data_IF_909230682598
#
_entry.id   IF_909230682598
#
_cell.length_a   1.000
_cell.length_b   1.000
_cell.length_c   1.000
_cell.angle_alpha   90.00
_cell.angle_beta   90.00
_cell.angle_gamma   90.00
#
_symmetry.space_group_name_H-M   'P 1'
#
loop_
_entity.id
_entity.type
_entity.pdbx_description
1 polymer ?
#
# COMPACT_ATOMS: atom_id res chain seq x y z
N UNK A 1 23.61 -7.06 -26.32
CA UNK A 1 23.29 -8.75 -25.81
C UNK A 1 23.65 -9.75 -26.44
N UNK A 2 24.57 -10.38 -25.90
CA UNK A 2 24.92 -12.08 -26.73
C UNK A 2 25.22 -12.69 -25.72
N UNK A 3 24.15 -13.19 -24.73
CA UNK A 3 24.66 -14.05 -24.02
C UNK A 3 23.60 -15.46 -24.77
N UNK A 4 22.80 -14.94 -25.99
CA UNK A 4 22.61 -16.45 -26.41
C UNK A 4 23.96 -16.41 -28.10
N UNK A 5 24.89 -15.84 -28.09
CA UNK A 5 25.80 -16.15 -28.85
C UNK A 5 26.98 -17.25 -28.44
N UNK A 6 26.71 -17.44 -27.07
CA UNK A 6 27.54 -18.25 -26.50
C UNK A 6 27.43 -19.70 -26.45
N UNK A 7 27.20 -20.37 -27.31
CA UNK A 7 26.65 -21.86 -27.23
C UNK A 7 27.00 -22.83 -25.66
N UNK A 8 28.18 -22.23 -25.25
CA UNK A 8 28.62 -22.67 -23.75
C UNK A 8 28.13 -22.50 -22.66
N UNK A 9 27.70 -21.45 -23.17
CA UNK A 9 26.53 -20.72 -22.03
C UNK A 9 25.24 -20.87 -21.90
N UNK A 10 24.46 -21.99 -22.91
CA UNK A 10 23.06 -21.86 -23.28
C UNK A 10 23.18 -23.56 -22.40
N UNK A 11 21.69 -23.25 -21.96
CA UNK A 11 21.11 -24.48 -20.95
C UNK A 11 19.77 -25.08 -22.13
N UNK A 12 19.87 -26.42 -21.63
CA UNK A 12 18.45 -26.73 -22.78
C UNK A 12 17.67 -26.50 -22.38
N UNK A 13 16.48 -26.20 -23.15
CA UNK A 13 15.44 -25.53 -22.65
C UNK A 13 14.26 -27.07 -21.18
N UNK A 14 14.56 -27.94 -22.14
CA UNK A 14 13.93 -29.17 -20.71
C UNK A 14 15.06 -28.72 -19.37
N UNK A 15 16.14 -28.70 -19.48
CA UNK A 15 17.13 -28.48 -18.43
C UNK A 15 16.19 -26.96 -17.64
N UNK A 16 16.44 -26.58 -18.11
CA UNK A 16 15.97 -25.38 -17.36
C UNK A 16 14.58 -25.29 -16.87
N UNK A 17 13.67 -25.95 -17.42
CA UNK A 17 12.33 -25.68 -17.02
C UNK A 17 12.26 -26.97 -15.65
N UNK A 18 13.41 -28.20 -15.87
CA UNK A 18 13.38 -29.28 -14.92
C UNK A 18 13.90 -28.64 -14.18
N UNK A 19 15.07 -27.07 -13.74
CA UNK A 19 15.40 -26.96 -12.90
C UNK A 19 14.31 -25.66 -11.75
N UNK A 20 13.60 -24.90 -12.80
CA UNK A 20 12.47 -24.03 -12.22
C UNK A 20 11.54 -24.94 -11.62
N UNK A 21 11.32 -26.19 -12.27
CA UNK A 21 10.15 -27.25 -11.90
C UNK A 21 10.47 -27.69 -10.24
N UNK A 22 11.95 -28.04 -10.09
CA UNK A 22 12.55 -28.23 -9.24
C UNK A 22 12.77 -27.31 -7.82
N UNK A 23 12.89 -25.89 -7.86
CA UNK A 23 12.56 -24.71 -7.45
C UNK A 23 11.14 -24.33 -6.90
N UNK A 24 10.45 -24.72 -7.60
CA UNK A 24 8.93 -24.83 -7.28
C UNK A 24 8.23 -25.63 -6.39
N UNK A 25 8.69 -26.55 -6.28
CA UNK A 25 8.55 -27.73 -5.32
C UNK A 25 9.04 -27.22 -3.95
N UNK A 26 9.65 -26.82 -3.81
CA UNK A 26 10.14 -25.97 -2.51
C UNK A 26 9.78 -24.32 -1.72
N UNK A 27 8.89 -23.54 -2.92
CA UNK A 27 8.64 -22.87 -2.52
C UNK A 27 7.00 -22.80 -2.19
N UNK A 28 6.38 -21.32 -1.39
CA UNK A 28 5.02 -21.75 -1.01
C UNK A 28 4.18 -21.80 -2.08
N UNK A 29 3.11 -23.15 -1.91
CA UNK A 29 1.99 -23.04 -3.08
C UNK A 29 1.17 -21.73 -3.07
N UNK A 30 0.87 -20.77 -2.36
CA UNK A 30 0.62 -19.56 -2.70
C UNK A 30 1.32 -18.24 -2.19
N UNK A 31 1.44 -17.27 -2.49
CA UNK A 31 2.56 -16.28 -2.06
C UNK A 31 1.42 -15.01 -1.87
N UNK A 32 1.62 -14.32 -0.89
CA UNK A 32 0.85 -13.59 -0.38
C UNK A 32 1.24 -11.84 0.25
N UNK A 33 0.87 -11.13 -0.21
CA UNK A 33 1.22 -9.72 0.11
C UNK A 33 0.23 -8.94 0.44
N UNK A 34 -0.12 -8.39 1.61
CA UNK A 34 0.91 -8.61 2.58
C UNK A 34 0.93 -10.19 2.93
N UNK A 35 1.48 -10.71 3.71
CA UNK A 35 1.28 -11.91 4.67
C UNK A 35 0.93 -11.88 5.87
N UNK A 36 0.65 -13.14 6.07
CA UNK A 36 -0.68 -13.11 7.58
C UNK A 36 0.45 -13.10 8.75
N UNK A 37 -0.10 -11.88 9.39
CA UNK A 37 0.24 -11.22 10.45
C UNK A 37 1.57 -10.10 10.25
N UNK A 38 1.89 -9.52 9.00
CA UNK A 38 2.58 -8.60 8.27
C UNK A 38 2.43 -7.51 9.11
N UNK A 39 2.91 -6.83 9.72
CA UNK A 39 3.21 -5.04 10.51
C UNK A 39 3.84 -4.10 9.36
N UNK A 40 3.24 -3.12 9.77
CA UNK A 40 3.78 -2.05 9.10
C UNK A 40 4.02 -1.82 7.63
N UNK A 41 2.85 -2.33 6.66
CA UNK A 41 2.17 -2.32 5.58
C UNK A 41 1.85 -0.79 5.41
N UNK A 42 2.56 -0.78 3.70
CA UNK A 42 2.20 0.97 3.39
C UNK A 42 0.81 1.04 3.71
N UNK A 43 0.08 2.10 4.17
CA UNK A 43 -1.76 2.60 4.00
C UNK A 43 -2.25 3.31 2.37
N UNK A 44 -0.71 2.98 1.95
CA UNK A 44 -1.55 4.13 0.52
C UNK A 44 -0.60 3.70 -0.53
N UNK A 45 -1.12 3.89 -1.54
CA UNK A 45 -0.44 3.63 -3.04
C UNK A 45 -0.56 5.00 -3.98
N UNK A 46 0.35 5.36 -4.60
CA UNK A 46 0.19 6.29 -5.31
C UNK A 46 0.54 6.36 -6.94
N UNK A 47 0.54 6.99 -8.01
CA UNK A 47 0.98 7.01 -8.97
C UNK A 47 1.95 5.75 -8.86
N UNK A 48 2.01 5.10 -10.74
CA UNK A 48 2.69 4.09 -10.74
C UNK A 48 3.29 4.18 -12.51
N UNK A 49 3.92 3.91 -12.86
CA UNK A 49 4.26 3.79 -14.14
C UNK A 49 4.95 1.95 -14.81
N UNK A 50 4.22 1.48 -15.54
CA UNK A 50 2.54 1.58 -16.21
C UNK A 50 1.27 1.63 -14.64
N UNK A 51 0.11 2.42 -15.27
CA UNK A 51 -0.49 2.97 -13.87
C UNK A 51 -1.68 1.42 -14.00
N UNK A 52 -1.54 0.73 -12.41
CA UNK A 52 -2.55 -0.07 -12.39
C UNK A 52 -4.18 0.02 -11.98
N UNK A 53 -4.13 1.36 -11.43
CA UNK A 53 -5.69 1.92 -10.80
C UNK A 53 -5.40 3.31 -11.70
N UNK A 54 -6.22 3.65 -13.02
CA UNK A 54 -6.27 4.90 -13.76
C UNK A 54 -7.64 5.18 -13.16
N UNK A 55 -7.58 6.31 -13.29
CA UNK A 55 -8.35 7.63 -12.31
C UNK A 55 -8.71 7.51 -10.55
N UNK A 56 -6.95 7.12 -9.96
CA UNK A 56 -6.93 7.01 -8.60
C UNK A 56 -5.43 7.41 -8.69
N UNK A 57 -5.05 9.14 -8.31
CA UNK A 57 -3.70 9.23 -8.15
C UNK A 57 -3.47 9.01 -6.83
N UNK A 58 -4.52 8.35 -5.49
CA UNK A 58 -4.28 7.79 -4.22
C UNK A 58 -5.37 7.19 -3.90
N UNK A 59 -5.26 5.77 -3.13
CA UNK A 59 -5.76 4.67 -2.95
C UNK A 59 -4.80 3.82 -1.82
N UNK A 60 -5.71 2.78 -1.72
CA UNK A 60 -5.57 1.97 -0.36
C UNK A 60 -3.73 1.29 -0.87
N UNK A 61 -3.47 0.86 -0.03
CA UNK A 61 -2.15 -0.10 -0.62
C UNK A 61 -2.59 -1.90 -1.00
N UNK A 62 -1.85 -2.18 -2.72
CA UNK A 62 -2.49 -3.89 -2.90
C UNK A 62 -2.47 -4.91 -1.98
N UNK A 63 -3.51 -5.68 -2.37
CA UNK A 63 -3.47 -6.90 -1.49
C UNK A 63 -3.26 -7.64 -2.48
N UNK A 64 -2.64 -8.54 -2.66
CA UNK A 64 -2.01 -9.26 -3.93
C UNK A 64 -1.94 -11.82 -3.14
N UNK A 65 -2.49 -11.87 -4.10
CA UNK A 65 -2.49 -13.64 -4.56
C UNK A 65 -1.49 -13.86 -5.58
N UNK A 66 -0.78 -14.71 -5.25
CA UNK A 66 -0.39 -15.37 -6.89
C UNK A 66 -0.05 -16.93 -6.67
N UNK A 67 -0.75 -17.48 -7.19
CA UNK A 67 -0.81 -19.41 -7.11
C UNK A 67 0.56 -19.89 -7.58
N UNK A 68 1.67 -20.17 -6.88
CA UNK A 68 2.50 -21.01 -7.78
C UNK A 68 2.32 -22.63 -7.96
N UNK A 69 1.27 -22.74 -8.38
CA UNK A 69 1.06 -24.11 -9.29
C UNK A 69 1.20 -24.49 -10.47
N UNK A 70 1.36 -25.54 -11.00
CA UNK A 70 1.70 -25.93 -12.75
C UNK A 70 0.61 -25.36 -13.44
N UNK A 71 0.87 -25.12 -14.94
CA UNK A 71 0.14 -24.21 -15.75
C UNK A 71 -0.86 -24.52 -15.75
N UNK A 72 -1.49 -26.11 -15.88
CA UNK A 72 -2.73 -27.18 -16.15
C UNK A 72 -3.31 -26.87 -15.19
N UNK A 73 -3.02 -26.58 -13.62
CA UNK A 73 -3.58 -26.08 -12.92
C UNK A 73 -5.29 -25.22 -12.85
N UNK A 74 -6.04 -25.68 -12.46
CA UNK A 74 -7.21 -25.27 -12.77
C UNK A 74 -7.75 -24.09 -12.05
N UNK A 75 -7.45 -22.95 -11.59
CA UNK A 75 -7.66 -22.29 -10.71
C UNK A 75 -8.79 -21.17 -11.06
N UNK A 76 -9.16 -20.84 -9.85
CA UNK A 76 -10.76 -19.86 -10.39
C UNK A 76 -10.89 -19.11 -8.78
N UNK A 77 -10.53 -17.60 -8.96
CA UNK A 77 -11.05 -16.63 -7.51
C UNK A 77 -12.52 -16.67 -7.84
N UNK A 78 -12.93 -16.53 -7.00
CA UNK A 78 -14.81 -16.98 -6.61
C UNK A 78 -14.96 -15.12 -6.06
N UNK A 79 -14.73 -14.86 -5.12
CA UNK A 79 -14.45 -13.66 -4.06
C UNK A 79 -12.92 -13.40 -3.41
N UNK A 80 -12.86 -12.02 -3.23
CA UNK A 80 -11.73 -11.50 -3.10
C UNK A 80 -12.09 -10.15 -1.97
N UNK A 81 -12.20 -10.35 -0.87
CA UNK A 81 -12.66 -9.01 0.05
C UNK A 81 -11.62 -8.53 1.15
N UNK A 82 -11.81 -7.50 1.28
CA UNK A 82 -10.59 -6.15 2.43
C UNK A 82 -11.55 -5.96 3.58
N UNK A 83 -11.48 -6.27 4.47
CA UNK A 83 -12.11 -5.42 5.97
C UNK A 83 -11.77 -4.34 6.31
N UNK A 84 -12.04 -3.65 7.53
CA UNK A 84 -11.22 -3.02 8.01
C UNK A 84 -11.33 -3.39 9.55
N UNK A 85 -10.86 -3.20 10.33
CA UNK A 85 -10.59 -3.51 12.00
C UNK A 85 -12.00 -3.63 12.73
N UNK A 86 -13.24 -3.56 12.24
CA UNK A 86 -14.45 -3.05 12.66
C UNK A 86 -15.13 -4.39 11.58
N UNK A 87 -14.49 -4.72 10.64
CA UNK A 87 -15.46 -5.94 10.23
C UNK A 87 -16.24 -5.42 8.81
N UNK A 88 -16.07 -3.64 8.27
CA UNK A 88 -16.80 -3.43 7.40
C UNK A 88 -16.11 -3.73 5.50
N UNK A 89 -16.63 -4.02 4.79
CA UNK A 89 -16.24 -4.35 3.73
C UNK A 89 -15.72 -2.90 3.09
N UNK A 90 -14.61 -2.91 2.81
CA UNK A 90 -13.71 -1.79 1.88
C UNK A 90 -14.43 -1.92 0.56
N UNK A 91 -14.08 -0.65 -0.21
CA UNK A 91 -14.29 -0.76 -1.22
C UNK A 91 -13.12 -1.14 -2.35
N UNK A 92 -13.44 -1.93 -3.14
CA UNK A 92 -12.07 -2.52 -3.80
C UNK A 92 -12.47 -2.70 -5.21
N UNK A 93 -11.18 -2.72 -6.32
CA UNK A 93 -10.89 -3.04 -8.00
C UNK A 93 -10.46 -4.05 -7.21
N UNK A 94 -10.72 -5.40 -7.80
CA UNK A 94 -9.84 -6.81 -8.09
C UNK A 94 -9.26 -6.71 -9.62
N UNK A 95 -8.04 -6.68 -9.95
CA UNK A 95 -7.03 -7.09 -10.95
C UNK A 95 -6.85 -8.37 -10.85
N UNK A 96 -6.99 -9.33 -12.65
CA UNK A 96 -6.47 -10.56 -13.34
C UNK A 96 -6.18 -10.41 -14.31
N UNK A 97 -5.84 -10.93 -14.68
CA UNK A 97 -5.11 -11.00 -15.88
C UNK A 97 -6.33 -10.70 -17.42
N UNK A 98 -7.23 -10.74 -16.85
CA UNK A 98 -8.23 -10.27 -18.31
C UNK A 98 -8.67 -8.49 -18.26
N UNK A 99 -8.54 -8.36 -16.57
CA UNK A 99 -8.93 -6.93 -16.78
C UNK A 99 -7.76 -6.04 -16.79
N UNK A 100 -6.38 -6.41 -16.13
CA UNK A 100 -5.66 -5.63 -15.83
C UNK A 100 -5.22 -5.10 -17.06
N UNK A 101 -5.33 -3.50 -17.07
CA UNK A 101 -4.80 -2.25 -17.62
C UNK A 101 -3.62 -2.30 -19.21
N UNK A 102 -3.07 -3.39 -18.30
CA UNK A 102 -1.02 -3.23 -18.72
C UNK A 102 -0.93 -4.55 -19.11
N UNK A 103 -1.71 -5.55 -18.65
CA UNK A 103 -1.54 -7.18 -19.01
C UNK A 103 -0.39 -8.05 -18.37
N UNK A 104 0.09 -7.05 -17.25
CA UNK A 104 1.03 -8.08 -16.92
C UNK A 104 0.96 -8.81 -15.73
N UNK A 105 -0.15 -9.03 -15.12
CA UNK A 105 -1.06 -9.94 -14.49
C UNK A 105 -1.12 -11.12 -15.60
N UNK A 106 -0.24 -12.82 -15.10
CA UNK A 106 -0.94 -13.61 -15.31
C UNK A 106 -2.33 -14.58 -14.68
N UNK A 107 -2.39 -16.32 -15.33
CA UNK A 107 -3.83 -16.46 -15.01
C UNK A 107 -3.38 -16.70 -13.42
N UNK A 108 -2.90 -16.49 -12.81
CA UNK A 108 -2.26 -16.75 -11.43
C UNK A 108 -2.11 -15.61 -9.98
N UNK A 109 -2.41 -14.98 -11.06
CA UNK A 109 -2.08 -13.42 -10.29
C UNK A 109 -3.17 -12.70 -10.23
N UNK A 110 -3.59 -12.50 -8.52
CA UNK A 110 -4.72 -11.37 -8.80
C UNK A 110 -4.37 -10.22 -7.02
N UNK A 111 -4.43 -8.56 -7.97
CA UNK A 111 -4.70 -8.08 -7.27
C UNK A 111 -5.72 -7.31 -6.79
N UNK A 112 -6.18 -6.94 -5.42
CA UNK A 112 -7.18 -6.58 -5.01
C UNK A 112 -6.60 -5.42 -4.45
N UNK A 113 -7.10 -3.64 -4.77
CA UNK A 113 -6.54 -2.67 -4.71
C UNK A 113 -7.92 -1.67 -4.42
N UNK A 114 -7.87 -1.54 -3.10
CA UNK A 114 -8.81 -0.55 -2.64
C UNK A 114 -8.53 0.84 -3.25
N UNK A 115 -9.67 0.84 -3.02
CA UNK A 115 -10.25 2.26 -4.08
C UNK A 115 -9.99 3.68 -2.80
N UNK A 116 -9.90 3.44 -1.56
CA UNK A 116 -9.69 4.81 -0.68
C UNK A 116 -8.27 4.21 0.39
N UNK A 117 -7.48 4.95 0.05
CA UNK A 117 -6.19 5.11 1.54
C UNK A 117 -6.75 4.28 2.50
N UNK A 118 -5.92 3.78 3.16
CA UNK A 118 -6.18 2.80 4.43
C UNK A 118 -5.62 3.81 5.43
N UNK A 119 -6.47 3.44 6.72
CA UNK A 119 -6.19 4.05 7.93
C UNK A 119 -4.55 3.22 8.38
N UNK A 120 -4.08 4.41 9.41
CA UNK A 120 -2.61 3.39 9.69
C UNK A 120 -3.34 3.11 10.58
N UNK A 121 -1.80 2.59 11.60
CA UNK A 121 -2.38 1.47 12.84
C UNK A 121 -3.24 0.69 12.77
N UNK A 122 -3.78 0.08 11.83
CA UNK A 122 -5.16 -0.37 11.55
C UNK A 122 -5.22 -1.72 11.27
N UNK A 123 -5.81 -2.86 11.61
CA UNK A 123 -5.69 -4.17 11.33
C UNK A 123 -6.62 -4.20 10.35
N UNK A 124 -6.56 -4.55 9.41
CA UNK A 124 -7.24 -5.44 8.28
C UNK A 124 -7.19 -6.91 8.22
N UNK A 125 -8.73 -6.89 7.71
CA UNK A 125 -8.38 -8.81 7.48
C UNK A 125 -8.84 -8.70 5.61
N UNK A 126 -8.14 -10.05 5.25
CA UNK A 126 -8.49 -10.14 3.78
C UNK A 126 -8.86 -11.28 4.05
N UNK A 127 -10.09 -11.77 3.23
CA UNK A 127 -10.63 -13.00 2.65
C UNK A 127 -10.35 -13.54 1.37
N UNK A 128 -10.64 -14.49 0.98
CA UNK A 128 -10.08 -15.15 -0.36
C UNK A 128 -11.47 -16.22 -0.24
N UNK A 129 -12.00 -16.52 -1.08
CA UNK A 129 -12.99 -17.90 -1.79
C UNK A 129 -12.18 -17.70 -3.22
N UNK A 130 -11.63 -19.44 -3.38
CA UNK A 130 -11.06 -19.64 -4.78
C UNK A 130 -11.26 -21.18 -4.90
N UNK A 131 -11.56 -21.37 -6.17
CA UNK A 131 -11.44 -22.79 -6.51
C UNK A 131 -10.11 -23.20 -7.26
N UNK A 132 -9.20 -24.83 -6.82
CA UNK A 132 -8.10 -25.17 -7.12
C UNK A 132 -8.85 -26.98 -7.53
N UNK A 133 -8.38 -26.90 -8.83
CA UNK A 133 -9.14 -28.33 -9.28
C UNK A 133 -10.43 -29.26 -9.12
N UNK A 134 -11.44 -27.86 -8.91
CA UNK A 134 -12.63 -28.44 -8.66
C UNK A 134 -13.01 -28.54 -6.97
N UNK A 135 -11.99 -28.07 -6.36
CA UNK A 135 -12.19 -28.09 -4.81
C UNK A 135 -12.42 -26.71 -4.64
N UNK A 136 -13.49 -26.08 -3.72
CA UNK A 136 -13.61 -25.04 -3.05
C UNK A 136 -12.73 -24.42 -1.90
N UNK A 137 -11.94 -23.63 -2.00
CA UNK A 137 -10.95 -23.35 -0.38
C UNK A 137 -11.09 -21.79 -0.49
N UNK A 138 -10.98 -21.62 1.14
CA UNK A 138 -11.21 -20.78 1.68
C UNK A 138 -9.55 -20.10 2.51
N UNK A 139 -9.07 -18.62 1.78
CA UNK A 139 -8.14 -18.04 3.11
C UNK A 139 -8.53 -16.94 3.38
N UNK A 140 -8.06 -16.98 4.75
CA UNK A 140 -8.51 -16.07 6.07
C UNK A 140 -7.28 -15.06 6.45
N UNK A 141 -6.71 -14.26 6.20
CA UNK A 141 -5.52 -13.76 6.47
C UNK A 141 -5.58 -11.92 7.24
N UNK A 142 -4.65 -11.77 8.21
CA UNK A 142 -4.68 -10.11 8.13
C UNK A 142 -3.09 -9.51 8.71
N UNK A 143 -3.48 -8.07 8.57
CA UNK A 143 -2.12 -7.72 8.57
C UNK A 143 -2.37 -6.37 8.93
N UNK A 144 -1.50 -5.62 9.45
CA UNK A 144 -1.41 -4.27 10.42
C UNK A 144 -0.64 -3.02 9.70
N UNK A 145 -1.44 -2.03 9.12
CA UNK A 145 -0.76 -1.16 8.91
C UNK A 145 0.25 -0.24 9.65
N UNK A 146 0.72 0.98 8.64
CA UNK A 146 2.03 1.35 9.54
C UNK A 146 1.96 2.03 10.72
N UNK A 147 2.54 2.16 11.52
CA UNK A 147 2.25 3.30 12.92
C UNK A 147 3.71 4.06 13.23
N UNK A 148 3.06 5.24 13.91
CA UNK A 148 4.40 5.82 14.42
C UNK A 148 3.94 5.86 15.60
N UNK A 149 5.56 5.87 16.23
CA UNK A 149 5.72 6.13 17.53
C UNK A 149 5.86 7.73 18.08
N UNK A 150 5.92 8.68 17.07
CA UNK A 150 5.67 9.86 17.14
C UNK A 150 4.33 10.59 17.40
N UNK A 151 4.09 11.46 18.33
CA UNK A 151 2.18 11.67 18.10
C UNK A 151 2.12 12.47 16.89
N UNK A 152 0.48 11.27 16.53
CA UNK A 152 0.15 11.81 15.46
C UNK A 152 -1.52 12.40 15.69
N UNK A 153 -1.62 13.24 14.11
CA UNK A 153 -2.42 14.34 14.34
C UNK A 153 -2.80 13.95 13.10
N UNK A 154 -4.26 13.64 12.66
CA UNK A 154 -4.81 13.04 11.78
C UNK A 154 -5.88 14.80 11.66
N UNK A 155 -5.63 15.49 10.53
CA UNK A 155 -6.30 16.64 10.39
C UNK A 155 -7.62 16.61 9.54
N UNK A 156 -8.71 16.00 10.20
CA UNK A 156 -10.41 16.35 9.18
C UNK A 156 -10.75 17.46 8.91
N UNK A 157 -10.49 18.57 9.24
CA UNK A 157 -11.01 19.66 8.44
C UNK A 157 -10.11 20.93 8.26
N UNK A 158 -10.30 21.87 7.76
CA UNK A 158 -9.14 23.36 7.77
C UNK A 158 -9.28 24.16 8.95
N UNK A 159 -8.34 24.75 9.25
CA UNK A 159 -8.64 25.32 10.60
C UNK A 159 -8.53 24.10 12.28
N UNK A 160 -8.28 23.78 11.95
CA UNK A 160 -7.83 22.29 13.22
C UNK A 160 -7.11 23.01 13.96
N UNK A 161 -6.96 23.16 15.46
CA UNK A 161 -5.87 23.19 15.94
C UNK A 161 -5.61 22.16 16.53
N UNK A 162 -4.03 22.05 16.48
CA UNK A 162 -2.95 20.96 17.65
C UNK A 162 -2.12 21.59 17.76
N UNK A 163 -1.51 21.15 19.61
CA UNK A 163 -0.59 21.46 20.08
C UNK A 163 0.95 20.41 19.68
N UNK A 164 1.79 20.77 19.70
CA UNK A 164 2.94 19.87 19.44
C UNK A 164 3.84 20.22 20.53
N UNK A 165 5.10 19.48 21.37
CA UNK A 165 6.32 19.37 21.58
C UNK A 165 7.44 20.30 21.07
N UNK A 166 7.79 21.32 21.72
CA UNK A 166 9.01 21.93 21.14
C UNK A 166 10.19 20.22 20.71
N UNK A 167 11.08 20.58 19.91
CA UNK A 167 12.23 19.48 19.83
C UNK A 167 11.70 18.48 19.94
N UNK A 168 10.56 17.89 19.14
CA UNK A 168 9.87 16.48 18.91
C UNK A 168 9.69 16.90 17.38
N UNK A 169 9.34 15.51 16.90
CA UNK A 169 9.09 15.15 15.70
C UNK A 169 7.56 14.70 15.80
N UNK A 170 6.31 15.31 14.99
CA UNK A 170 4.83 15.29 14.90
C UNK A 170 4.72 14.69 13.76
N UNK A 171 3.75 13.71 13.79
CA UNK A 171 3.23 13.33 12.35
C UNK A 171 2.00 14.53 12.13
N UNK A 172 1.55 14.80 10.86
CA UNK A 172 0.75 15.77 10.43
C UNK A 172 -0.16 14.73 9.42
N UNK A 173 -1.23 14.16 9.22
CA UNK A 173 -1.91 12.99 8.47
C UNK A 173 -3.16 13.98 7.95
N UNK A 174 -3.01 14.81 6.40
CA UNK A 174 -4.55 14.64 6.08
C UNK A 174 -4.81 14.58 4.89
N UNK A 175 -5.98 13.82 6.06
CA UNK A 175 -6.88 12.66 5.13
C UNK A 175 -7.01 13.07 3.62
N UNK A 176 -6.72 11.94 2.76
CA UNK A 176 -7.11 12.10 1.14
C UNK A 176 -9.09 12.76 1.02
N UNK A 177 -9.65 13.08 0.78
CA UNK A 177 -11.08 13.90 0.48
C UNK A 177 -11.15 12.74 -0.86
N UNK A 178 -10.89 12.73 -1.94
CA UNK A 178 -11.08 11.92 -3.22
C UNK A 178 -10.01 11.76 -3.65
N UNK A 179 -10.00 10.87 -4.38
CA UNK A 179 -8.57 10.06 -5.41
C UNK A 179 -7.85 10.79 -6.37
N UNK A 180 -7.85 12.14 -6.03
CA UNK A 180 -7.02 12.80 -6.96
C UNK A 180 -6.74 13.80 -5.44
N UNK A 181 -6.90 14.01 -3.91
CA UNK A 181 -6.60 14.68 -3.47
C UNK A 181 -5.18 14.51 -2.91
N UNK A 182 -4.09 14.82 -3.49
CA UNK A 182 -2.54 15.38 -2.78
C UNK A 182 -2.62 16.65 -2.20
N UNK A 183 -1.55 16.98 -1.35
CA UNK A 183 -1.11 17.80 -0.90
C UNK A 183 -0.33 18.33 -1.49
N UNK A 184 -0.26 19.47 -2.13
CA UNK A 184 0.40 20.56 -2.82
C UNK A 184 0.91 21.90 -1.74
N UNK A 185 1.58 22.39 -2.46
CA UNK A 185 2.32 23.93 -1.94
C UNK A 185 2.01 24.00 -0.80
N UNK A 186 2.88 23.62 0.48
CA UNK A 186 3.25 23.02 1.73
C UNK A 186 3.49 24.32 2.28
N UNK A 187 3.25 25.04 2.77
CA UNK A 187 4.18 26.18 3.56
C UNK A 187 4.03 26.46 5.16
N UNK A 188 4.67 26.57 5.69
CA UNK A 188 5.38 26.42 6.77
C UNK A 188 6.26 27.41 7.15
N UNK A 189 6.20 28.13 8.85
CA UNK A 189 7.21 29.17 9.00
C UNK A 189 9.03 28.82 8.85
N UNK A 190 9.66 29.34 8.94
CA UNK A 190 11.14 28.67 8.30
C UNK A 190 12.03 27.99 9.71
N UNK A 191 11.59 28.43 11.17
CA UNK A 191 11.98 27.54 12.23
C UNK A 191 11.27 26.36 11.87
N UNK A 192 11.16 25.57 11.22
CA UNK A 192 11.06 24.44 11.69
C UNK A 192 11.12 23.23 10.28
N UNK A 193 11.55 22.61 11.09
CA UNK A 193 11.57 21.42 10.29
C UNK A 193 10.60 20.55 9.03
N UNK A 194 10.60 20.29 8.18
CA UNK A 194 9.04 19.51 7.80
C UNK A 194 10.19 18.72 6.74
N UNK A 195 9.59 17.46 7.27
CA UNK A 195 9.80 16.16 5.81
C UNK A 195 8.61 15.12 5.62
N UNK A 196 8.50 15.19 4.26
CA UNK A 196 7.35 14.32 3.52
C UNK A 196 7.52 13.44 3.87
N UNK A 197 6.42 12.31 4.80
CA UNK A 197 6.53 11.07 4.71
C UNK A 197 5.86 10.27 3.36
N UNK A 198 4.59 10.98 3.08
CA UNK A 198 4.52 10.85 1.58
C UNK A 198 3.50 11.91 1.18
N UNK A 199 2.66 12.19 0.41
CA UNK A 199 1.96 13.05 -0.55
C UNK A 199 0.76 13.73 0.54
N UNK A 200 0.24 12.80 1.69
CA UNK A 200 -0.53 13.54 2.52
C UNK A 200 0.19 13.55 3.83
N UNK A 201 0.95 13.03 4.18
CA UNK A 201 1.74 13.02 5.53
C UNK A 201 2.73 13.42 5.60
N UNK A 202 3.06 14.46 6.67
CA UNK A 202 3.94 15.08 6.61
C UNK A 202 4.65 14.83 8.31
N UNK A 203 5.75 14.99 8.45
CA UNK A 203 6.68 14.82 9.46
C UNK A 203 7.27 15.90 9.77
N UNK A 204 6.47 17.04 11.14
CA UNK A 204 7.17 18.46 11.51
C UNK A 204 7.75 18.49 13.04
N UNK A 205 9.23 18.66 12.66
CA UNK A 205 10.30 18.94 13.75
C UNK A 205 10.09 20.11 13.90
N UNK A 206 9.54 20.80 15.45
CA UNK A 206 9.57 22.09 16.02
C UNK A 206 11.32 22.91 16.78
N UNK A 207 12.21 23.44 15.93
CA UNK A 207 13.32 23.91 16.20
C UNK A 207 13.30 24.22 17.87
N UNK A 208 14.23 24.29 18.61
CA UNK A 208 15.05 24.91 19.81
C UNK A 208 13.88 26.50 20.44
N UNK A 209 13.71 27.28 19.32
CA UNK A 209 12.99 28.40 18.95
C UNK A 209 11.93 28.78 18.56
N UNK A 210 10.54 27.62 18.34
CA UNK A 210 9.83 28.19 17.07
C UNK A 210 8.28 28.97 17.99
N UNK A 211 7.90 29.63 16.85
CA UNK A 211 6.61 30.52 17.10
C UNK A 211 5.74 29.78 18.16
N UNK A 212 5.66 30.41 18.87
CA UNK A 212 4.41 29.69 20.23
C UNK A 212 3.07 29.24 19.31
N UNK A 213 2.57 29.93 18.72
CA UNK A 213 1.67 30.10 17.56
C UNK A 213 1.74 30.32 15.73
N UNK A 214 1.62 29.77 14.81
CA UNK A 214 1.52 29.16 13.59
C UNK A 214 0.66 28.39 12.77
N UNK A 215 0.97 28.77 12.09
CA UNK A 215 -0.01 27.96 10.60
C UNK A 215 0.90 27.29 9.98
N UNK A 216 0.19 25.45 9.72
CA UNK A 216 0.77 25.02 8.73
C UNK A 216 -0.41 25.11 6.98
N UNK A 217 -0.22 25.57 6.31
CA UNK A 217 -0.56 25.09 5.22
C UNK A 217 -0.61 24.51 4.46
N UNK A 218 -1.42 23.37 3.25
CA UNK A 218 -0.85 22.25 2.85
C UNK A 218 -2.28 22.65 1.22
N UNK A 219 -2.34 22.50 0.60
CA UNK A 219 -3.29 23.67 -0.19
C UNK A 219 -3.64 24.38 0.01
N UNK A 220 -5.92 23.96 0.03
CA UNK A 220 -6.51 24.26 0.46
C UNK A 220 -7.04 24.11 2.09
N UNK A 221 -6.19 23.30 2.21
CA UNK A 221 -6.46 23.37 4.24
C UNK A 221 -5.08 23.41 4.95
N UNK A 222 -5.47 24.08 6.14
CA UNK A 222 -4.67 24.79 7.20
C UNK A 222 -5.09 24.01 8.29
N UNK A 223 -3.71 23.77 9.55
CA UNK A 223 -3.53 23.21 10.65
C UNK A 223 -3.41 24.52 11.28
N UNK A 224 -3.53 25.10 12.35
CA UNK A 224 -3.40 25.64 13.67
C UNK A 224 -2.58 25.01 14.70
N UNK A 225 -1.25 25.66 14.82
CA UNK A 225 -0.10 24.62 16.00
C UNK A 225 0.16 25.92 16.67
N UNK A 226 -0.42 24.66 18.09
CA UNK A 226 0.71 26.04 19.04
C UNK A 226 1.71 25.03 19.79
N UNK A 227 2.41 25.42 19.86
CA UNK A 227 3.90 24.87 21.00
C UNK A 227 3.76 25.06 22.20
N UNK A 228 3.49 23.89 23.31
CA UNK A 228 3.45 23.49 24.83
C UNK A 228 5.02 23.94 25.29
N UNK A 229 5.22 25.07 25.25
CA UNK A 229 6.60 25.36 26.30
C UNK A 229 6.91 24.90 27.35
#
# INVERSE_FOLDING_TARGET
>A
WRVCKDESKMIWEKEYKGALKGVRRFNPKIILYPYDGQKNVPPVFYDEEPDPLPGYEVSGFPVSVTFNEPDNTAIKVIDFALFDQDGNTMETKLLNAKNDPHHKLNKREFALLPLKRLKYDTDYTVELLYTMRGETKRLNWRFHTKRFDEPFFRIDHTGQAITIRPNSSNILYFPPQNPHDLITDVVFPDDLYVAFIDHNTLRLTADDHPPEHFKVKAGSREVEVTVDQ
#
